data_IF_127629743552
#
_entry.id   IF_127629743552
#
_cell.length_a   1.000
_cell.length_b   1.000
_cell.length_c   1.000
_cell.angle_alpha   90.00
_cell.angle_beta   90.00
_cell.angle_gamma   90.00
#
_symmetry.space_group_name_H-M   'P 1'
#
loop_
_entity.id
_entity.type
_entity.pdbx_description
1 polymer ?
#
# COMPACT_ATOMS: atom_id res chain seq x y z
N UNK A 1 41.07 -3.09 2.27
CA UNK A 1 40.08 -2.36 2.37
C UNK A 1 38.78 -3.13 2.09
N UNK A 2 37.70 -2.72 2.12
CA UNK A 2 36.57 -3.43 1.92
C UNK A 2 36.30 -3.11 0.57
N UNK A 3 35.96 -3.69 -0.22
CA UNK A 3 35.18 -3.87 -1.67
C UNK A 3 34.09 -4.60 -2.11
N UNK A 4 32.93 -3.89 -2.94
CA UNK A 4 31.98 -4.48 -3.62
C UNK A 4 32.39 -5.37 -4.51
N UNK A 5 32.48 -6.63 -4.56
CA UNK A 5 32.57 -7.45 -6.09
C UNK A 5 31.58 -7.58 -6.94
N UNK A 6 31.37 -7.56 -8.08
CA UNK A 6 29.83 -8.15 -8.62
C UNK A 6 29.80 -9.54 -8.75
N UNK A 7 28.56 -10.40 -8.14
CA UNK A 7 28.85 -11.74 -8.48
C UNK A 7 28.18 -11.48 -9.86
N UNK A 8 29.00 -13.17 -10.46
CA UNK A 8 28.31 -13.66 -11.61
C UNK A 8 27.18 -14.16 -11.64
N UNK A 9 26.55 -14.54 -10.92
CA UNK A 9 25.10 -14.56 -10.61
C UNK A 9 24.14 -13.61 -9.36
N UNK A 10 23.14 -13.55 -9.77
CA UNK A 10 22.55 -13.18 -8.27
C UNK A 10 22.09 -13.86 -7.23
N UNK A 11 22.45 -13.69 -5.92
CA UNK A 11 22.48 -14.74 -4.83
C UNK A 11 21.09 -15.21 -4.35
N UNK A 12 20.59 -16.56 -4.81
CA UNK A 12 19.25 -17.04 -4.33
C UNK A 12 19.00 -17.07 -2.48
N UNK A 13 19.68 -17.04 -2.29
CA UNK A 13 20.43 -17.05 -0.46
C UNK A 13 20.17 -15.27 -0.12
N UNK A 14 20.70 -14.36 -0.47
CA UNK A 14 20.23 -13.13 -0.40
C UNK A 14 18.96 -12.26 -1.01
N UNK A 15 18.19 -13.08 -1.83
CA UNK A 15 17.20 -12.63 -2.01
C UNK A 15 16.17 -12.98 -1.01
N UNK A 16 16.26 -14.00 -0.41
CA UNK A 16 15.75 -13.78 0.78
C UNK A 16 16.36 -13.76 1.88
N UNK A 17 16.98 -13.67 2.34
CA UNK A 17 18.14 -13.28 3.49
C UNK A 17 18.26 -11.48 3.51
N UNK A 18 17.82 -10.42 2.65
CA UNK A 18 18.24 -9.25 2.35
C UNK A 18 17.06 -8.42 3.36
N UNK A 19 15.51 -9.19 2.60
CA UNK A 19 14.55 -8.67 3.85
C UNK A 19 14.55 -8.95 5.26
N UNK A 20 15.01 -9.87 5.37
CA UNK A 20 15.69 -10.04 7.16
C UNK A 20 16.51 -9.57 7.58
N UNK A 21 17.55 -9.62 7.05
CA UNK A 21 18.57 -8.56 7.69
C UNK A 21 18.14 -7.18 7.46
N UNK A 22 17.44 -6.43 6.56
CA UNK A 22 16.54 -5.36 6.90
C UNK A 22 16.31 -4.75 7.99
N UNK A 23 15.30 -5.78 8.42
CA UNK A 23 13.98 -5.88 9.24
C UNK A 23 15.20 -5.62 10.79
N UNK A 24 16.03 -6.84 10.77
CA UNK A 24 16.96 -6.30 11.78
C UNK A 24 17.49 -5.43 12.05
N UNK A 25 18.51 -5.00 10.93
CA UNK A 25 18.70 -3.59 11.15
C UNK A 25 17.57 -2.65 11.61
N UNK A 26 16.30 -2.83 10.89
CA UNK A 26 15.51 -1.49 11.55
C UNK A 26 15.16 -1.66 12.85
N UNK A 27 15.06 -2.91 13.51
CA UNK A 27 14.98 -2.88 14.80
C UNK A 27 15.88 -2.71 15.75
N UNK A 28 17.71 -2.82 15.29
CA UNK A 28 18.56 -2.33 16.11
C UNK A 28 18.67 -0.62 16.41
N UNK A 29 18.17 -0.20 14.91
CA UNK A 29 18.10 1.24 15.03
C UNK A 29 16.81 1.72 15.94
N UNK A 30 16.17 1.01 15.75
CA UNK A 30 14.30 1.37 16.72
C UNK A 30 15.20 1.50 18.01
N UNK A 31 16.11 0.50 18.99
CA UNK A 31 16.83 0.31 19.86
C UNK A 31 17.43 1.47 20.15
N UNK A 32 18.37 1.72 19.23
CA UNK A 32 19.41 3.42 19.07
C UNK A 32 18.04 4.44 19.31
N UNK A 33 17.17 4.61 18.57
CA UNK A 33 16.13 5.66 18.74
C UNK A 33 15.28 5.60 19.80
N UNK A 34 14.46 4.85 20.51
CA UNK A 34 14.02 4.53 21.63
C UNK A 34 14.89 5.36 23.17
N UNK A 35 16.51 4.83 23.06
CA UNK A 35 17.03 5.05 23.63
C UNK A 35 17.17 7.03 23.86
N UNK A 36 17.73 7.13 22.49
CA UNK A 36 17.81 8.12 22.28
C UNK A 36 16.67 9.30 22.67
N UNK A 37 15.49 9.31 22.69
CA UNK A 37 14.31 9.79 22.99
C UNK A 37 13.76 9.70 24.74
N UNK A 38 14.80 9.03 24.75
CA UNK A 38 14.69 8.52 26.87
C UNK A 38 13.58 7.56 27.39
N UNK A 39 12.97 6.56 26.10
CA UNK A 39 12.60 5.81 26.21
C UNK A 39 12.95 4.55 26.92
N UNK A 40 12.75 3.56 27.97
CA UNK A 40 13.39 1.82 27.50
C UNK A 40 13.43 1.57 26.66
N UNK A 41 14.38 1.06 25.86
CA UNK A 41 14.22 0.28 24.73
C UNK A 41 13.73 -0.85 24.51
N UNK A 42 13.28 -2.11 25.23
CA UNK A 42 12.90 -3.27 25.56
C UNK A 42 11.23 -3.13 25.56
N UNK A 43 11.04 -1.86 26.71
CA UNK A 43 9.42 -1.42 26.81
C UNK A 43 8.76 -1.08 25.47
N UNK A 44 9.83 -0.18 24.59
CA UNK A 44 9.65 0.07 23.62
C UNK A 44 9.08 -0.82 22.33
N UNK A 45 10.29 -1.86 22.31
CA UNK A 45 10.25 -2.83 21.15
C UNK A 45 8.94 -3.56 21.65
N UNK A 46 8.71 -3.88 22.76
CA UNK A 46 7.44 -4.72 23.24
C UNK A 46 5.86 -4.23 22.90
N UNK A 47 6.22 -2.84 23.12
CA UNK A 47 4.79 -2.11 22.67
C UNK A 47 4.56 -2.31 21.37
N UNK A 48 5.86 -1.59 20.13
CA UNK A 48 5.48 -1.70 19.12
C UNK A 48 5.30 -2.64 17.91
N UNK A 49 6.13 -4.05 18.68
CA UNK A 49 6.21 -5.41 17.73
C UNK A 49 5.42 -6.34 18.74
N UNK A 50 5.07 -6.86 19.80
CA UNK A 50 4.82 -7.69 20.29
C UNK A 50 2.89 -7.37 20.61
N UNK A 51 2.70 -6.30 21.02
CA UNK A 51 1.47 -6.06 21.45
C UNK A 51 0.61 -6.16 20.41
N UNK A 52 0.93 -5.76 19.22
CA UNK A 52 -0.09 -5.87 17.77
C UNK A 52 -0.39 -7.16 17.10
N UNK A 53 0.45 -8.31 18.22
CA UNK A 53 0.24 -9.83 18.06
C UNK A 53 -0.73 -10.10 19.02
N UNK A 54 -0.68 -9.80 20.33
CA UNK A 54 -0.46 -10.85 21.49
C UNK A 54 -2.26 -11.27 21.48
N UNK A 55 -3.18 -10.86 21.10
CA UNK A 55 -4.50 -11.04 21.18
C UNK A 55 -5.07 -11.65 19.93
N UNK A 56 -6.48 -12.11 19.78
CA UNK A 56 -7.01 -12.08 19.03
C UNK A 56 -7.41 -11.19 18.23
N UNK A 57 -8.15 -10.19 18.73
CA UNK A 57 -8.83 -8.07 18.82
C UNK A 57 -7.38 -8.27 18.25
N UNK A 58 -6.36 -8.04 18.59
CA UNK A 58 -4.93 -6.94 17.59
C UNK A 58 -4.87 -7.85 16.50
N UNK A 59 -4.40 -9.26 16.43
CA UNK A 59 -4.80 -9.90 15.04
C UNK A 59 -5.94 -9.01 14.07
N UNK A 60 -7.00 -8.72 14.52
CA UNK A 60 -7.78 -8.54 13.67
C UNK A 60 -7.48 -7.13 13.31
N UNK A 61 -7.33 -6.50 14.27
CA UNK A 61 -6.69 -4.95 13.86
C UNK A 61 -5.47 -5.09 12.90
N UNK A 62 -4.49 -5.77 13.05
CA UNK A 62 -3.44 -6.20 12.02
C UNK A 62 -3.94 -6.37 10.83
N UNK A 63 -5.24 -7.52 10.55
CA UNK A 63 -6.04 -7.65 9.66
C UNK A 63 -6.07 -6.55 8.52
N UNK A 64 -6.82 -5.73 9.53
CA UNK A 64 -7.68 -4.70 9.32
C UNK A 64 -6.47 -3.58 8.08
N UNK A 65 -5.66 -2.93 8.94
CA UNK A 65 -4.68 -2.78 8.27
C UNK A 65 -3.92 -3.04 7.35
N UNK A 66 -3.42 -4.82 7.18
CA UNK A 66 -2.96 -5.22 6.24
C UNK A 66 -3.69 -5.15 4.59
N UNK A 67 -5.46 -5.28 5.09
CA UNK A 67 -6.15 -5.47 3.80
C UNK A 67 -5.56 -4.53 2.54
N UNK A 68 -6.01 -3.11 2.74
CA UNK A 68 -5.47 -1.64 1.99
C UNK A 68 -4.31 -1.47 1.35
N UNK A 69 -3.11 -2.05 2.24
CA UNK A 69 -1.70 -2.03 2.12
C UNK A 69 -1.43 -3.55 1.17
N UNK A 70 -1.87 -4.20 1.12
CA UNK A 70 -1.91 -5.51 0.59
C UNK A 70 -2.85 -5.21 -0.77
N UNK A 71 -3.94 -4.76 -0.87
CA UNK A 71 -4.09 -4.58 -2.14
C UNK A 71 -3.74 -3.71 -3.09
N UNK A 72 -3.25 -1.96 -2.49
CA UNK A 72 -2.55 -1.65 -3.42
C UNK A 72 -1.42 -2.07 -3.93
N UNK A 73 -0.64 -2.96 -2.53
CA UNK A 73 0.80 -3.14 -3.22
C UNK A 73 0.77 -4.23 -4.34
N UNK A 74 -0.46 -5.10 -4.62
CA UNK A 74 -0.99 -6.21 -5.50
C UNK A 74 -0.85 -5.24 -7.15
N UNK A 75 -1.44 -4.18 -6.73
CA UNK A 75 -1.63 -3.07 -7.71
C UNK A 75 -0.36 -2.30 -8.31
N UNK A 76 0.48 -1.84 -7.42
CA UNK A 76 1.69 -1.79 -7.96
C UNK A 76 2.48 -2.61 -8.40
N UNK A 77 2.18 -3.79 -8.08
CA UNK A 77 3.29 -4.97 -8.24
C UNK A 77 3.49 -4.80 -9.72
N UNK A 78 2.19 -4.73 -10.73
CA UNK A 78 2.14 -4.60 -11.24
C UNK A 78 2.43 -3.72 -12.79
N UNK A 79 2.80 -2.46 -11.94
CA UNK A 79 2.92 -0.97 -12.40
C UNK A 79 4.79 -1.77 -12.51
N UNK A 80 5.62 -1.77 -11.54
CA UNK A 80 6.97 -2.11 -11.09
C UNK A 80 7.64 -2.90 -11.81
N UNK A 81 6.56 -3.90 -12.34
CA UNK A 81 6.85 -5.28 -13.21
C UNK A 81 7.39 -5.13 -14.71
N UNK A 82 6.18 -4.04 -14.96
CA UNK A 82 6.29 -3.36 -15.74
C UNK A 82 7.17 -2.38 -16.26
N UNK A 83 8.13 -1.67 -15.07
CA UNK A 83 9.11 -0.67 -15.39
C UNK A 83 8.02 0.69 -15.11
N UNK A 84 7.13 0.72 -15.06
CA UNK A 84 6.18 2.22 -14.62
C UNK A 84 5.94 2.34 -13.45
N UNK A 85 6.11 3.82 -12.61
CA UNK A 85 6.47 4.12 -11.46
C UNK A 85 5.24 4.76 -11.42
N UNK A 86 4.17 4.06 -10.63
CA UNK A 86 2.88 4.45 -9.85
C UNK A 86 3.18 4.83 -8.53
N UNK A 87 3.06 6.50 -8.25
CA UNK A 87 3.66 6.83 -6.97
C UNK A 87 2.82 7.36 -6.52
N UNK A 88 1.50 7.84 -7.32
CA UNK A 88 -0.12 8.10 -6.89
C UNK A 88 -0.83 7.63 -6.24
N UNK A 89 -0.91 6.00 -6.32
CA UNK A 89 -1.51 4.96 -5.64
C UNK A 89 -2.25 5.35 -4.27
N UNK A 90 -1.83 6.21 -3.38
CA UNK A 90 -2.99 7.42 -2.47
C UNK A 90 -3.49 8.21 -2.90
N UNK A 91 -3.48 9.28 -3.86
CA UNK A 91 -4.54 9.58 -4.48
C UNK A 91 -5.34 8.96 -5.44
N UNK A 92 -5.21 7.83 -5.68
CA UNK A 92 -6.12 6.65 -6.45
C UNK A 92 -7.24 6.00 -5.35
N UNK A 93 -6.13 5.92 -4.40
CA UNK A 93 -7.04 5.32 -2.78
C UNK A 93 -7.94 6.29 -2.41
N UNK A 94 -7.74 7.82 -2.38
CA UNK A 94 -8.13 8.57 -2.03
C UNK A 94 -9.79 9.03 -2.87
N UNK A 95 -10.06 8.87 -4.16
CA UNK A 95 -10.69 9.36 -5.17
C UNK A 95 -11.51 7.76 -5.48
N UNK A 96 -10.68 6.48 -4.70
CA UNK A 96 -11.44 5.19 -4.32
C UNK A 96 -13.00 5.39 -3.50
N UNK A 97 -12.11 6.12 -2.52
CA UNK A 97 -12.58 6.34 -0.93
C UNK A 97 -13.69 7.23 -1.58
N UNK A 98 -13.68 8.67 -1.86
CA UNK A 98 -14.45 9.63 -2.87
C UNK A 98 -15.76 9.04 -3.05
N UNK A 99 -15.57 8.24 -4.34
CA UNK A 99 -16.33 7.66 -5.61
C UNK A 99 -17.25 6.39 -4.60
N UNK A 100 -16.82 6.00 -3.66
CA UNK A 100 -17.43 5.28 -2.54
C UNK A 100 -18.37 5.29 -1.95
N UNK A 101 -18.15 6.68 -1.26
CA UNK A 101 -18.66 7.69 -0.13
C UNK A 101 -19.66 8.00 -0.81
N UNK A 102 -19.74 8.37 -1.82
CA UNK A 102 -20.39 9.23 -2.64
C UNK A 102 -21.83 8.37 -3.10
N UNK A 103 -21.27 7.09 -3.47
CA UNK A 103 -22.54 6.06 -3.51
C UNK A 103 -22.77 5.78 -2.20
N UNK A 104 -23.11 5.71 -1.17
CA UNK A 104 -22.97 5.16 0.05
C UNK A 104 -23.79 6.71 0.74
N UNK A 105 -23.56 7.76 0.41
CA UNK A 105 -24.27 8.76 1.19
C UNK A 105 -25.52 8.86 0.31
N UNK A 106 -25.51 8.19 -0.82
CA UNK A 106 -27.23 8.05 -1.72
C UNK A 106 -28.32 7.21 -1.33
N UNK A 107 -27.83 6.11 -0.30
CA UNK A 107 -28.09 5.16 -0.03
C UNK A 107 -29.33 5.54 1.24
N UNK A 108 -30.30 5.09 0.74
CA UNK A 108 -31.40 4.63 2.33
C UNK A 108 -31.49 3.62 2.49
N UNK A 109 -32.13 3.41 3.84
CA UNK A 109 -33.26 2.43 4.59
C UNK A 109 -33.33 1.42 3.82
N UNK A 110 -34.18 1.74 2.87
CA UNK A 110 -34.45 0.84 1.90
C UNK A 110 -33.98 0.30 0.98
N UNK A 111 -32.59 1.22 0.71
CA UNK A 111 -31.32 0.35 -0.31
C UNK A 111 -31.29 -1.31 0.04
N UNK A 112 -31.20 -1.95 -0.84
CA UNK A 112 -30.80 -3.42 -0.84
C UNK A 112 -29.45 -3.48 -0.51
N UNK A 113 -28.78 -4.74 -0.28
CA UNK A 113 -27.70 -5.11 0.13
C UNK A 113 -26.42 -5.01 -1.05
N UNK A 114 -27.40 -5.00 -2.54
CA UNK A 114 -26.65 -5.00 -3.58
C UNK A 114 -25.72 -3.76 -3.67
N UNK A 115 -26.34 -2.89 -3.22
CA UNK A 115 -25.37 -1.46 -3.31
C UNK A 115 -24.00 -1.64 -2.58
N UNK A 116 -23.68 -2.25 -1.37
CA UNK A 116 -22.26 -2.37 -1.50
C UNK A 116 -21.32 -3.16 -2.64
N UNK A 117 -21.80 -4.34 -3.57
CA UNK A 117 -21.19 -4.09 -5.07
C UNK A 117 -21.11 -2.98 -5.52
N UNK A 118 -22.38 -2.19 -5.97
CA UNK A 118 -21.91 -0.64 -6.42
C UNK A 118 -21.06 -0.11 -6.27
N UNK A 119 -20.93 0.64 -4.34
CA UNK A 119 -20.06 0.71 -3.52
C UNK A 119 -18.58 0.61 -4.21
N UNK A 120 -17.96 -0.75 -4.06
CA UNK A 120 -16.78 -1.57 -4.30
C UNK A 120 -16.39 -0.93 -6.36
N UNK A 121 -17.31 -1.39 -6.87
CA UNK A 121 -17.52 -1.28 -8.39
C UNK A 121 -17.29 0.44 -8.64
N UNK A 122 -17.75 1.62 -7.67
CA UNK A 122 -17.52 2.64 -7.90
C UNK A 122 -16.72 3.26 -7.33
N UNK A 123 -15.76 2.60 -6.20
CA UNK A 123 -14.06 2.52 -5.77
C UNK A 123 -13.28 2.12 -6.72
N UNK A 124 -13.21 0.95 -7.55
CA UNK A 124 -12.90 0.57 -8.39
C UNK A 124 -12.83 1.80 -9.76
N UNK A 125 -13.63 1.93 -10.08
CA UNK A 125 -14.38 3.17 -10.98
C UNK A 125 -13.14 4.55 -10.64
N UNK A 126 -13.40 4.70 -9.62
CA UNK A 126 -12.60 6.02 -9.43
C UNK A 126 -11.48 6.51 -8.83
N UNK A 127 -10.79 4.83 -8.72
CA UNK A 127 -8.85 4.94 -8.83
C UNK A 127 -8.61 4.91 -9.97
N UNK A 128 -9.38 4.23 -11.20
CA UNK A 128 -8.85 3.59 -12.35
C UNK A 128 -9.21 5.39 -12.96
N UNK A 129 -10.24 6.05 -12.84
CA UNK A 129 -10.07 7.22 -13.52
C UNK A 129 -9.03 8.41 -13.37
N UNK A 130 -8.98 8.83 -11.92
CA UNK A 130 -7.50 8.67 -11.50
C UNK A 130 -6.42 8.67 -11.86
N UNK A 131 -6.10 7.15 -12.02
CA UNK A 131 -5.10 6.80 -12.83
C UNK A 131 -4.79 6.94 -13.99
N UNK A 132 -5.59 7.27 -14.95
CA UNK A 132 -6.12 7.19 -16.51
C UNK A 132 -5.77 8.78 -16.55
N UNK A 133 -5.65 9.79 -15.84
CA UNK A 133 -4.99 10.93 -16.23
C UNK A 133 -3.31 10.85 -16.17
N UNK A 134 -2.81 9.89 -15.04
CA UNK A 134 -1.31 10.00 -15.20
C UNK A 134 -0.84 9.03 -16.95
N UNK A 135 -1.74 7.71 -17.08
CA UNK A 135 -1.71 7.17 -18.45
C UNK A 135 -1.55 8.40 -19.37
N UNK A 136 -2.50 8.95 -19.54
CA UNK A 136 -3.33 10.14 -20.61
C UNK A 136 -1.84 10.71 -20.85
N UNK A 137 -1.28 11.84 -20.35
CA UNK A 137 -0.23 12.78 -20.12
C UNK A 137 0.59 12.07 -20.44
N UNK A 138 1.28 10.97 -19.82
CA UNK A 138 2.32 9.84 -19.50
C UNK A 138 2.53 9.29 -21.53
N UNK A 139 1.40 9.42 -22.03
CA UNK A 139 1.23 8.47 -23.31
C UNK A 139 0.77 9.63 -24.23
N UNK A 140 0.48 10.90 -24.05
CA UNK A 140 -0.03 11.76 -25.02
C UNK A 140 0.93 12.75 -24.81
N UNK A 141 1.67 13.41 -23.83
CA UNK A 141 2.69 14.36 -23.53
C UNK A 141 4.15 14.19 -22.93
N UNK A 142 4.45 12.81 -22.57
CA UNK A 142 5.68 12.06 -22.51
C UNK A 142 5.73 12.74 -20.89
N UNK A 143 5.01 13.21 -20.61
CA UNK A 143 5.05 13.41 -18.39
C UNK A 143 5.49 12.48 -18.26
N UNK A 144 6.39 12.75 -16.88
CA UNK A 144 7.06 12.11 -16.08
C UNK A 144 5.86 11.61 -15.14
N UNK A 145 5.59 10.03 -15.47
CA UNK A 145 4.80 9.62 -14.84
C UNK A 145 4.42 9.57 -12.85
N UNK A 146 5.94 9.54 -12.43
CA UNK A 146 6.60 10.01 -11.41
C UNK A 146 5.99 11.25 -10.74
N UNK A 147 6.36 12.25 -11.34
CA UNK A 147 5.66 13.43 -10.64
C UNK A 147 4.36 14.02 -10.83
N UNK A 148 3.63 13.34 -11.82
CA UNK A 148 1.87 13.52 -12.31
C UNK A 148 1.50 12.53 -11.37
N UNK A 149 2.04 11.41 -11.34
CA UNK A 149 0.91 10.68 -10.05
C UNK A 149 0.85 11.25 -8.40
N UNK A 150 2.38 11.61 -8.19
CA UNK A 150 2.67 12.43 -6.66
C UNK A 150 1.86 13.72 -6.49
N UNK A 151 1.84 15.21 -8.21
CA UNK A 151 1.30 15.78 -7.59
C UNK A 151 -0.18 15.18 -7.59
N UNK A 152 -1.03 14.40 -8.59
CA UNK A 152 -2.50 14.15 -8.14
C UNK A 152 -2.76 13.48 -6.82
N UNK A 153 -1.97 13.19 -5.74
CA UNK A 153 -2.00 12.99 -4.80
C UNK A 153 -2.75 14.32 -3.60
N UNK A 154 -2.03 15.33 -3.86
CA UNK A 154 -1.72 15.89 -3.21
C UNK A 154 -3.41 17.04 -3.84
N UNK A 155 -3.87 16.97 -5.29
CA UNK A 155 -5.07 17.06 -5.49
C UNK A 155 -5.99 16.10 -5.01
N UNK A 156 -6.36 15.15 -4.95
CA UNK A 156 -6.46 13.77 -4.50
C UNK A 156 -7.17 13.65 -2.74
N UNK A 157 -5.88 14.77 -1.92
CA UNK A 157 -6.23 15.18 -0.69
C UNK A 157 -7.13 16.64 -0.89
N UNK A 158 -6.86 17.59 -1.41
CA UNK A 158 -7.63 19.18 -1.35
C UNK A 158 -9.06 18.56 -1.69
N UNK A 159 -9.74 17.89 -2.88
CA UNK A 159 -10.54 17.56 -3.30
C UNK A 159 -11.40 16.83 -1.72
N UNK A 160 -10.84 15.82 -1.42
CA UNK A 160 -11.47 15.22 -0.37
C UNK A 160 -11.72 16.17 1.11
N UNK A 161 -10.68 17.01 1.13
CA UNK A 161 -11.16 17.88 1.80
C UNK A 161 -11.93 19.10 1.75
N UNK A 162 -11.95 19.73 0.58
CA UNK A 162 -13.53 20.30 -0.03
C UNK A 162 -14.74 19.96 0.49
N UNK A 163 -15.24 18.37 -0.10
CA UNK A 163 -16.26 17.69 0.05
C UNK A 163 -16.49 17.35 1.67
N UNK A 164 -15.45 17.19 2.35
CA UNK A 164 -16.09 17.00 3.57
C UNK A 164 -16.53 18.09 4.40
N UNK A 165 -15.67 19.12 4.29
CA UNK A 165 -15.47 20.37 5.18
C UNK A 165 -16.27 21.12 4.33
N UNK A 166 -17.19 20.99 3.35
CA UNK A 166 -17.99 21.95 2.61
C UNK A 166 -19.66 20.90 2.02
N UNK A 167 -19.79 20.74 0.87
CA UNK A 167 -20.91 20.04 0.83
C UNK A 167 -21.61 18.63 1.18
N UNK A 168 -20.51 17.80 1.76
CA UNK A 168 -20.63 16.64 2.31
C UNK A 168 -21.00 16.60 4.02
N UNK A 169 -20.44 17.72 4.67
CA UNK A 169 -19.94 17.41 5.86
C UNK A 169 -21.63 17.61 6.36
N UNK A 170 -21.29 16.78 7.58
CA UNK A 170 -22.36 16.28 8.17
C UNK A 170 -23.39 17.60 9.39
N UNK A 171 -24.53 18.03 8.64
CA UNK A 171 -25.03 18.75 9.62
C UNK A 171 -25.07 18.48 11.32
N UNK A 172 -25.66 17.62 11.65
CA UNK A 172 -25.88 16.73 12.57
C UNK A 172 -24.35 16.59 13.27
N UNK A 173 -23.26 17.01 12.52
CA UNK A 173 -21.98 16.39 13.29
C UNK A 173 -21.45 17.04 14.37
N UNK A 174 -21.98 18.08 15.00
CA UNK A 174 -20.97 19.09 16.04
C UNK A 174 -20.04 20.40 15.39
N UNK A 175 -19.96 20.23 14.03
CA UNK A 175 -18.96 21.20 13.40
C UNK A 175 -17.94 20.06 13.25
N UNK A 176 -17.54 19.21 13.18
CA UNK A 176 -16.58 18.41 12.79
C UNK A 176 -16.45 17.88 11.48
N UNK A 177 -15.62 18.07 10.87
CA UNK A 177 -15.65 17.63 8.98
C UNK A 177 -15.13 15.87 9.04
N UNK A 178 -16.83 15.90 8.46
CA UNK A 178 -16.80 14.32 8.61
C UNK A 178 -18.23 14.70 8.14
N UNK A 179 -18.65 13.21 7.01
CA UNK A 179 -19.55 12.93 6.42
C UNK A 179 -20.67 12.34 7.87
N UNK A 180 -22.17 11.99 7.06
CA UNK A 180 -22.86 11.36 7.82
C UNK A 180 -22.31 10.07 7.71
N UNK A 181 -22.59 9.15 9.10
CA UNK A 181 -22.08 7.80 8.80
C UNK A 181 -23.23 7.23 8.07
N UNK A 182 -22.61 6.07 7.38
CA UNK A 182 -23.35 5.31 6.12
C UNK A 182 -24.38 4.82 6.76
N UNK A 183 -25.27 4.48 6.09
CA UNK A 183 -26.44 3.27 6.15
C UNK A 183 -25.59 1.78 6.72
N UNK A 184 -26.32 1.05 7.32
CA UNK A 184 -26.00 -0.02 8.02
C UNK A 184 -26.04 -1.01 6.80
N UNK A 185 -27.18 -1.13 5.75
CA UNK A 185 -27.01 -1.59 4.39
C UNK A 185 -25.76 -1.52 3.24
N UNK A 186 -25.16 -0.51 3.57
CA UNK A 186 -24.04 0.10 2.42
C UNK A 186 -22.69 -0.40 3.27
N UNK A 187 -22.45 -0.91 4.52
CA UNK A 187 -21.38 -1.37 5.34
C UNK A 187 -21.01 -2.77 5.02
N UNK A 188 -20.00 -3.50 5.09
CA UNK A 188 -19.56 -4.09 4.24
C UNK A 188 -19.48 -5.37 5.85
N UNK A 189 -20.00 -6.07 5.36
CA UNK A 189 -20.23 -7.50 6.33
C UNK A 189 -18.85 -7.80 7.10
N UNK A 190 -19.32 -7.92 8.76
CA UNK A 190 -17.70 -8.74 9.60
C UNK A 190 -17.91 -9.99 8.96
N UNK A 191 -16.66 -10.32 9.15
CA UNK A 191 -16.45 -11.78 8.92
C UNK A 191 -16.82 -12.34 10.24
N UNK A 192 -16.33 -11.75 11.58
CA UNK A 192 -15.91 -12.60 13.05
C UNK A 192 -16.73 -11.09 14.07
N UNK A 193 -17.67 -12.48 14.61
CA UNK A 193 -18.80 -11.39 15.29
C UNK A 193 -17.74 -10.92 16.47
N UNK A 194 -17.80 -9.82 17.12
CA UNK A 194 -16.54 -8.89 18.04
C UNK A 194 -15.24 -8.96 17.35
N UNK A 195 -15.11 -9.27 15.77
CA UNK A 195 -13.82 -7.93 15.38
C UNK A 195 -14.82 -7.37 14.31
N UNK A 196 -13.87 -5.99 13.91
CA UNK A 196 -13.77 -5.43 13.07
C UNK A 196 -13.40 -5.86 11.44
N UNK A 197 -13.10 -7.11 11.49
CA UNK A 197 -13.04 -7.75 10.16
C UNK A 197 -13.74 -8.02 9.61
N UNK A 198 -13.86 -6.96 8.39
CA UNK A 198 -14.56 -7.70 7.04
C UNK A 198 -14.46 -8.41 5.72
N UNK A 199 -15.54 -8.48 4.91
CA UNK A 199 -15.30 -9.58 3.66
C UNK A 199 -14.21 -8.69 2.93
N UNK A 200 -13.76 -7.62 2.87
CA UNK A 200 -12.36 -6.75 2.32
C UNK A 200 -11.08 -7.87 2.80
N UNK A 201 -10.90 -8.27 3.70
CA UNK A 201 -9.63 -9.15 4.10
C UNK A 201 -9.50 -10.41 2.50
N UNK A 202 -10.83 -11.07 3.04
CA UNK A 202 -11.23 -12.05 1.86
C UNK A 202 -10.81 -11.46 0.64
N UNK A 203 -11.40 -10.55 0.11
CA UNK A 203 -11.12 -10.18 -1.30
C UNK A 203 -9.96 -9.56 -1.47
N UNK A 204 -8.89 -8.98 -0.32
CA UNK A 204 -7.83 -9.15 -0.27
C UNK A 204 -6.59 -9.97 -0.78
N UNK A 205 -7.43 -11.28 -0.55
CA UNK A 205 -6.66 -12.69 -0.31
C UNK A 205 -6.97 -13.54 -2.12
N UNK A 206 -7.94 -12.97 -1.72
CA UNK A 206 -8.24 -13.49 -3.45
C UNK A 206 -7.35 -12.66 -4.60
N UNK A 207 -7.46 -11.49 -4.32
CA UNK A 207 -6.09 -10.56 -5.05
C UNK A 207 -4.84 -11.02 -5.23
N UNK A 208 -4.45 -11.98 -4.21
CA UNK A 208 -3.28 -12.53 -4.24
C UNK A 208 -3.29 -13.19 -5.49
N UNK A 209 -4.32 -14.70 -5.65
CA UNK A 209 -4.54 -15.11 -6.23
C UNK A 209 -5.20 -14.74 -7.58
N UNK A 210 -5.57 -13.74 -8.00
CA UNK A 210 -6.29 -13.07 -8.98
C UNK A 210 -4.52 -12.49 -9.74
N UNK A 211 -3.81 -11.72 -8.84
CA UNK A 211 -2.60 -11.23 -9.29
C UNK A 211 -1.29 -12.18 -9.83
N UNK A 212 -1.36 -13.24 -8.96
CA UNK A 212 -0.92 -14.69 -8.87
C UNK A 212 -0.99 -15.04 -10.95
N UNK A 213 -2.14 -15.60 -11.26
CA UNK A 213 -2.85 -16.00 -12.28
C UNK A 213 -2.47 -14.77 -13.85
N UNK A 214 -2.70 -13.67 -13.15
CA UNK A 214 -2.43 -12.46 -14.21
C UNK A 214 -1.04 -12.55 -14.46
N UNK A 215 0.44 -12.16 -13.58
CA UNK A 215 1.45 -12.72 -13.90
C UNK A 215 2.42 -13.27 -14.50
N UNK A 216 1.70 -14.84 -13.71
CA UNK A 216 2.25 -15.83 -14.20
C UNK A 216 1.50 -16.98 -15.13
N UNK A 217 0.44 -16.76 -15.29
CA UNK A 217 -0.35 -18.11 -16.10
C UNK A 217 -1.24 -16.53 -17.39
N UNK A 218 -0.80 -15.55 -17.87
CA UNK A 218 -1.36 -15.10 -18.61
C UNK A 218 -0.84 -14.23 -19.49
N UNK A 219 -0.83 -14.51 -21.10
CA UNK A 219 0.22 -13.21 -21.92
C UNK A 219 -0.04 -12.01 -21.74
N UNK A 220 -0.83 -10.97 -20.98
CA UNK A 220 -1.00 -9.76 -20.80
C UNK A 220 -0.01 -9.79 -19.48
N UNK A 221 0.19 -10.60 -18.51
CA UNK A 221 1.24 -10.25 -17.33
C UNK A 221 2.62 -10.98 -18.03
N UNK A 222 2.60 -12.10 -18.95
CA UNK A 222 4.24 -12.00 -19.08
C UNK A 222 4.53 -10.65 -20.27
N UNK A 223 4.11 -10.08 -20.76
CA UNK A 223 3.72 -8.83 -22.22
C UNK A 223 4.38 -7.95 -20.82
N UNK A 224 3.96 -7.79 -19.58
CA UNK A 224 4.11 -6.64 -18.53
C UNK A 224 5.33 -6.76 -18.26
N UNK A 225 6.11 -7.80 -18.06
CA UNK A 225 7.51 -8.39 -17.41
C UNK A 225 8.31 -8.48 -18.86
N UNK A 226 8.31 -8.56 -19.51
CA UNK A 226 9.15 -8.29 -20.97
C UNK A 226 9.00 -6.77 -20.50
N UNK A 227 8.29 -6.53 -21.15
CA UNK A 227 8.17 -4.67 -21.22
C UNK A 227 9.05 -3.80 -20.59
N UNK A 228 9.09 -4.70 -19.16
CA UNK A 228 9.47 -4.13 -18.00
C UNK A 228 11.29 -4.42 -18.57
N UNK A 229 11.75 -5.81 -18.48
CA UNK A 229 13.06 -6.18 -18.46
C UNK A 229 13.63 -5.96 -19.44
N UNK A 230 13.12 -5.75 -20.89
CA UNK A 230 13.50 -5.84 -21.68
C UNK A 230 12.53 -5.12 -23.01
N UNK A 231 12.78 -3.90 -22.97
CA UNK A 231 11.96 -3.14 -23.46
C UNK A 231 11.89 -3.73 -25.20
N UNK A 232 13.04 -3.21 -25.77
CA UNK A 232 13.37 -3.24 -27.20
C UNK A 232 13.03 -4.66 -27.83
N UNK A 233 13.08 -5.89 -26.89
CA UNK A 233 12.69 -7.49 -27.12
C UNK A 233 11.82 -7.29 -27.71
N UNK A 234 10.58 -6.37 -26.06
CA UNK A 234 8.73 -6.84 -26.23
C UNK A 234 8.59 -6.15 -27.43
N UNK A 235 8.53 -4.97 -28.07
CA UNK A 235 8.81 -4.35 -28.97
C UNK A 235 9.17 -5.39 -30.17
N UNK A 236 10.07 -5.81 -30.79
CA UNK A 236 9.91 -6.70 -31.54
C UNK A 236 9.35 -8.23 -31.15
N UNK A 237 8.98 -8.97 -30.26
CA UNK A 237 7.93 -9.45 -30.46
C UNK A 237 6.32 -8.89 -30.32
N UNK A 238 6.12 -7.76 -30.86
CA UNK A 238 4.77 -6.93 -31.27
C UNK A 238 4.12 -6.80 -29.67
N UNK A 239 4.75 -6.77 -28.61
CA UNK A 239 4.26 -6.48 -27.66
C UNK A 239 3.99 -4.95 -27.49
N UNK A 240 2.81 -3.92 -27.34
CA UNK A 240 2.71 -2.87 -27.22
C UNK A 240 2.63 -1.82 -25.70
N UNK A 241 4.24 -1.32 -25.54
CA UNK A 241 4.66 -0.51 -24.82
C UNK A 241 3.73 0.72 -23.80
N UNK A 242 2.81 1.35 -24.77
CA UNK A 242 1.69 1.77 -24.78
C UNK A 242 0.43 1.24 -23.73
N UNK A 243 0.39 -0.14 -24.70
CA UNK A 243 -0.90 -0.63 -23.59
C UNK A 243 -0.46 -1.20 -22.37
N UNK A 244 0.83 -1.82 -22.19
CA UNK A 244 1.76 -1.71 -21.30
C UNK A 244 1.11 -0.83 -20.36
N UNK A 245 1.71 0.24 -20.42
CA UNK A 245 1.26 1.35 -19.37
C UNK A 245 0.08 1.53 -18.78
N UNK A 246 -1.16 1.77 -20.16
CA UNK A 246 -2.37 1.51 -19.82
C UNK A 246 -2.51 0.65 -18.42
N UNK A 247 -2.32 -0.49 -18.77
CA UNK A 247 -2.71 -1.71 -18.42
C UNK A 247 -1.94 -1.55 -16.58
N UNK A 248 -1.10 -1.47 -16.76
CA UNK A 248 -0.44 -1.01 -15.51
C UNK A 248 -1.32 -0.12 -14.34
N UNK A 249 -1.38 1.22 -14.74
CA UNK A 249 -1.74 2.05 -14.20
C UNK A 249 -3.19 1.98 -14.04
N UNK A 250 -4.35 1.04 -14.97
CA UNK A 250 -5.07 1.22 -14.80
C UNK A 250 -5.63 -0.33 -13.89
N UNK A 251 -4.73 -0.76 -13.31
CA UNK A 251 -4.91 -2.37 -12.61
C UNK A 251 -4.62 -1.71 -11.05
N UNK A 252 -2.97 -0.87 -11.21
CA UNK A 252 -3.13 -0.46 -9.99
C UNK A 252 -4.12 0.94 -8.93
N UNK A 253 -4.80 1.39 -10.19
CA UNK A 253 -5.86 2.80 -9.77
C UNK A 253 -7.02 2.21 -9.10
N UNK A 254 -7.17 0.74 -9.88
CA UNK A 254 -8.17 -0.01 -9.65
C UNK A 254 -8.07 -0.82 -8.24
N UNK A 255 -7.01 -1.14 -7.84
CA UNK A 255 -6.49 -2.04 -6.64
C UNK A 255 -6.89 -1.42 -5.72
N UNK A 256 -6.09 0.02 -5.97
CA UNK A 256 -6.32 1.19 -4.83
C UNK A 256 -7.34 1.58 -4.76
N UNK A 257 -8.52 2.11 -5.69
CA UNK A 257 -9.91 2.67 -5.49
C UNK A 257 -10.38 1.59 -4.94
N UNK A 258 -10.46 0.02 -4.75
CA UNK A 258 -10.69 -0.90 -4.19
C UNK A 258 -10.47 -0.78 -2.84
N UNK A 259 -9.32 -0.76 -2.55
CA UNK A 259 -8.80 -0.69 -0.77
C UNK A 259 -9.60 0.31 -0.70
N UNK A 260 -9.52 1.77 -1.22
CA UNK A 260 -9.84 2.94 -0.97
C UNK A 260 -12.02 2.65 -0.20
N UNK A 261 -12.32 2.09 -1.30
CA UNK A 261 -13.82 1.71 -0.65
C UNK A 261 -14.08 0.85 0.38
N UNK A 262 -13.31 -0.14 0.31
CA UNK A 262 -13.01 -1.44 1.52
C UNK A 262 -12.73 -0.53 2.96
N UNK A 263 -11.91 -0.06 2.97
CA UNK A 263 -11.82 1.35 3.81
C UNK A 263 -12.83 1.83 4.43
N UNK A 264 -13.33 2.42 3.31
CA UNK A 264 -14.56 3.87 4.08
C UNK A 264 -15.62 3.13 4.15
N UNK A 265 -16.48 1.70 3.58
CA UNK A 265 -17.32 1.24 3.69
C UNK A 265 -17.01 0.37 4.98
N UNK A 266 -16.15 0.22 5.18
CA UNK A 266 -16.02 -1.25 6.13
C UNK A 266 -15.42 -0.50 7.20
N UNK A 267 -13.98 -0.38 7.89
CA UNK A 267 -13.67 0.08 9.37
C UNK A 267 -14.19 1.38 9.38
N UNK A 268 -14.29 2.63 8.72
CA UNK A 268 -14.27 3.63 8.92
C UNK A 268 -16.13 3.88 9.21
N UNK A 269 -16.61 3.88 7.94
CA UNK A 269 -18.46 3.54 7.93
C UNK A 269 -18.65 5.07 7.54
N UNK A 270 -17.73 6.21 7.19
CA UNK A 270 -17.88 7.79 6.98
C UNK A 270 -16.50 7.84 5.63
N UNK A 271 -16.67 9.09 5.98
CA UNK A 271 -15.89 10.06 4.85
C UNK A 271 -15.28 10.72 5.94
N UNK A 272 -13.87 11.39 6.12
CA UNK A 272 -13.18 12.19 7.22
C UNK A 272 -11.92 12.51 6.69
N UNK A 273 -11.10 13.76 7.09
CA UNK A 273 -10.21 13.97 6.46
C UNK A 273 -8.49 13.13 6.82
N UNK A 274 -8.67 12.59 7.12
CA UNK A 274 -7.99 11.49 8.05
C UNK A 274 -8.29 9.67 6.99
N UNK A 275 -9.08 10.07 6.23
CA UNK A 275 -8.71 8.90 5.06
C UNK A 275 -7.75 8.32 4.93
N UNK A 276 -6.61 9.26 4.28
CA UNK A 276 -5.18 9.56 4.04
C UNK A 276 -4.42 9.17 4.96
N UNK A 277 -4.61 7.39 5.23
CA UNK A 277 -3.31 7.26 5.94
C UNK A 277 -2.08 7.15 5.82
N UNK A 278 -1.62 7.11 4.44
CA UNK A 278 -0.21 6.95 3.88
C UNK A 278 -0.50 5.54 3.80
N UNK A 279 -1.19 4.83 3.07
CA UNK A 279 -1.49 3.22 2.66
C UNK A 279 -0.71 3.10 1.02
N UNK A 280 -0.88 4.49 0.71
CA UNK A 280 -0.72 4.16 -0.76
C UNK A 280 1.47 4.13 -1.16
N UNK A 281 1.90 4.90 -0.02
CA UNK A 281 3.34 5.28 -0.15
C UNK A 281 3.87 4.12 1.01
N UNK A 282 3.38 3.67 1.77
CA UNK A 282 3.79 2.45 2.15
C UNK A 282 3.48 1.11 1.69
N UNK A 283 2.38 1.04 1.15
CA UNK A 283 2.15 0.10 -0.11
C UNK A 283 3.46 -0.23 -1.05
N UNK A 284 4.09 0.59 -1.82
CA UNK A 284 5.23 0.72 -2.17
C UNK A 284 6.44 0.04 -1.54
N UNK A 285 6.37 0.14 -0.15
CA UNK A 285 7.33 -0.49 1.01
C UNK A 285 7.22 -1.92 0.89
N UNK A 286 5.67 -2.16 1.08
CA UNK A 286 5.20 -3.41 1.05
C UNK A 286 5.83 -4.63 -0.46
N UNK A 287 5.58 -3.76 -1.43
CA UNK A 287 5.39 -4.47 -3.10
C UNK A 287 6.79 -4.89 -2.78
N UNK A 288 8.19 -3.80 -2.70
CA UNK A 288 9.61 -4.00 -2.51
C UNK A 288 10.03 -5.09 -1.37
N UNK A 289 9.65 -5.14 -0.20
CA UNK A 289 9.42 -6.24 0.71
C UNK A 289 9.14 -7.16 0.33
N UNK A 290 7.72 -7.13 -0.30
CA UNK A 290 7.49 -8.88 -0.55
C UNK A 290 7.75 -8.87 -2.06
N UNK A 291 9.01 -8.39 -2.81
CA UNK A 291 10.00 -8.89 -3.92
C UNK A 291 9.08 -8.96 -5.04
N UNK A 292 7.77 -7.80 -4.78
CA UNK A 292 6.76 -8.06 -6.28
C UNK A 292 5.91 -8.70 -6.24
N UNK A 293 6.27 -10.16 -5.49
CA UNK A 293 5.41 -11.71 -5.60
C UNK A 293 4.26 -11.54 -4.64
N UNK A 294 3.26 -11.89 -5.46
CA UNK A 294 1.82 -11.99 -4.53
C UNK A 294 1.72 -12.71 -3.31
N UNK A 295 2.30 -13.78 -3.23
CA UNK A 295 2.41 -14.29 -2.14
C UNK A 295 3.43 -13.70 -0.96
N UNK A 296 4.60 -13.10 -1.16
CA UNK A 296 5.56 -12.25 -0.29
C UNK A 296 4.96 -11.09 0.01
N UNK A 297 3.77 -10.44 -0.57
CA UNK A 297 3.48 -9.22 -0.62
C UNK A 297 2.43 -9.57 0.82
N UNK A 298 1.72 -10.40 1.22
CA UNK A 298 0.92 -10.86 2.08
C UNK A 298 1.51 -10.74 3.49
N UNK A 299 2.79 -10.91 3.57
CA UNK A 299 3.54 -11.23 4.66
C UNK A 299 4.05 -9.88 5.21
N UNK A 300 5.02 -9.09 4.36
CA UNK A 300 5.15 -7.51 3.81
C UNK A 300 3.63 -6.78 4.61
N UNK A 301 2.77 -6.60 3.78
CA UNK A 301 1.57 -6.04 4.11
C UNK A 301 1.37 -6.49 5.86
N UNK A 302 1.27 -7.62 6.14
CA UNK A 302 1.22 -8.16 7.57
C UNK A 302 2.62 -6.83 8.57
N UNK A 303 3.51 -7.14 8.22
CA UNK A 303 4.69 -6.64 8.91
C UNK A 303 4.41 -5.00 9.10
N UNK A 304 4.23 -4.66 7.55
CA UNK A 304 3.68 -3.09 7.48
C UNK A 304 2.65 -2.56 8.59
N UNK A 305 1.43 -3.36 8.71
CA UNK A 305 0.23 -2.59 9.27
C UNK A 305 0.67 -3.21 11.25
N UNK A 306 1.34 -3.95 11.40
CA UNK A 306 2.22 -3.99 12.36
C UNK A 306 2.81 -2.76 13.09
N UNK A 307 3.35 -1.69 12.07
CA UNK A 307 4.01 -0.93 12.15
C UNK A 307 3.28 0.00 12.16
N UNK A 308 2.40 0.22 11.81
CA UNK A 308 1.16 1.13 11.97
C UNK A 308 0.82 1.15 13.10
N UNK A 309 0.19 -0.24 13.68
CA UNK A 309 -0.26 -0.44 15.25
C UNK A 309 0.50 0.04 15.96
N UNK A 310 1.71 -0.39 15.95
CA UNK A 310 2.91 -0.43 17.19
C UNK A 310 3.36 0.89 17.04
N UNK A 311 3.05 1.62 16.28
CA UNK A 311 3.09 3.56 16.15
C UNK A 311 1.96 4.14 16.89
N UNK A 312 0.78 3.83 16.93
CA UNK A 312 -0.33 3.74 17.34
C UNK A 312 -0.65 3.53 18.83
N UNK A 313 0.17 2.71 19.04
CA UNK A 313 0.29 2.24 20.78
C UNK A 313 1.76 2.93 21.18
N UNK A 314 2.76 3.16 20.30
CA UNK A 314 3.90 3.74 20.81
C UNK A 314 3.13 5.09 21.40
N UNK A 315 2.47 5.74 20.28
CA UNK A 315 1.59 7.13 20.65
C UNK A 315 0.99 6.94 21.97
N UNK A 316 -0.22 6.72 21.81
CA UNK A 316 -1.05 6.33 23.12
C UNK A 316 -0.21 5.95 24.44
N UNK A 317 0.59 4.71 24.81
CA UNK A 317 1.38 4.10 25.63
C UNK A 317 2.57 4.78 26.38
N UNK A 318 3.42 5.25 25.27
CA UNK A 318 4.68 6.13 25.72
C UNK A 318 5.04 7.46 25.45
N UNK A 319 3.86 8.06 24.94
CA UNK A 319 3.90 9.27 24.33
C UNK A 319 4.52 9.84 23.49
N UNK A 320 4.91 8.29 22.74
CA UNK A 320 6.41 9.07 21.51
C UNK A 320 4.93 9.92 20.38
N UNK A 321 5.49 10.63 19.21
CA UNK A 321 5.00 10.92 18.53
C UNK A 321 4.73 10.49 17.10
N UNK A 322 3.36 10.41 16.70
CA UNK A 322 2.44 9.39 15.55
C UNK A 322 3.81 9.19 14.34
N UNK A 323 4.87 10.78 13.95
CA UNK A 323 5.64 10.26 12.74
C UNK A 323 6.56 9.24 13.34
N UNK A 324 6.51 8.98 14.33
CA UNK A 324 7.74 7.36 14.60
C UNK A 324 7.45 6.42 13.68
N UNK A 325 6.04 6.47 13.63
CA UNK A 325 5.66 4.90 12.27
C UNK A 325 6.48 5.57 11.39
N UNK A 326 6.55 6.63 10.43
CA UNK A 326 6.87 6.87 9.37
C UNK A 326 8.50 6.82 9.11
N UNK A 327 9.43 7.03 10.39
CA UNK A 327 10.66 6.99 10.64
C UNK A 327 10.74 4.96 10.55
N UNK A 328 9.91 4.47 11.00
CA UNK A 328 10.18 2.64 11.13
C UNK A 328 10.14 2.38 9.38
N UNK A 329 9.09 3.01 9.01
CA UNK A 329 8.96 2.64 7.64
C UNK A 329 9.94 3.12 6.36
N UNK A 330 10.73 4.49 6.27
CA UNK A 330 11.48 4.66 5.86
C UNK A 330 13.03 4.15 6.11
N UNK A 331 13.18 4.16 7.31
CA UNK A 331 13.98 2.71 7.62
C UNK A 331 14.03 1.35 7.53
N UNK A 332 13.06 0.94 7.12
CA UNK A 332 13.03 -0.59 6.42
C UNK A 332 13.18 -0.47 5.28
N UNK A 333 12.65 0.45 4.53
CA UNK A 333 13.31 0.72 2.94
C UNK A 333 14.35 1.27 2.44
N UNK A 334 14.98 2.04 3.96
CA UNK A 334 16.37 2.51 3.15
C UNK A 334 17.43 1.21 3.76
N UNK A 335 17.12 0.61 4.23
CA UNK A 335 18.14 -0.95 4.78
C UNK A 335 17.45 -2.16 4.18
N UNK A 336 16.32 -1.84 3.64
CA UNK A 336 16.24 -3.26 2.54
C UNK A 336 16.70 -2.63 1.45
N UNK A 337 16.75 -1.51 0.66
CA UNK A 337 17.60 -1.31 -0.66
C UNK A 337 19.36 -1.14 -0.24
N UNK A 338 20.03 -1.01 1.08
CA UNK A 338 21.00 -1.20 0.80
C UNK A 338 20.92 -2.80 0.87
N UNK A 339 20.77 -3.50 1.85
CA UNK A 339 21.23 -4.27 1.89
C UNK A 339 20.37 -5.58 0.65
N UNK A 340 19.74 -5.18 -0.57
CA UNK A 340 19.71 -5.98 -1.48
C UNK A 340 21.03 -5.17 -2.30
N UNK A 341 21.72 -4.27 -2.37
CA UNK A 341 22.83 -4.30 -2.89
C UNK A 341 23.61 -5.79 -2.76
N UNK A 342 23.50 -6.96 -1.87
CA UNK A 342 24.54 -7.84 -1.21
C UNK A 342 24.12 -8.91 -2.32
N UNK A 343 22.88 -8.86 -2.89
CA UNK A 343 22.12 -10.13 -4.17
C UNK A 343 22.65 -9.81 -5.19
N UNK A 344 23.28 -8.47 -5.72
CA UNK A 344 24.24 -8.37 -6.81
C UNK A 344 25.73 -7.98 -6.70
N UNK A 345 26.38 -7.50 -5.55
CA UNK A 345 27.62 -7.77 -5.34
C UNK A 345 27.95 -8.50 -3.70
N UNK A 346 29.17 -8.79 -3.91
CA UNK A 346 29.33 -9.26 -2.15
C UNK A 346 30.86 -8.57 -1.68
N UNK A 347 30.72 -8.36 -0.61
CA UNK A 347 31.98 -7.85 0.28
C UNK A 347 32.88 -9.00 0.03
N UNK A 348 34.07 -8.29 -0.45
CA UNK A 348 35.46 -8.34 -0.15
C UNK A 348 36.20 -7.88 0.55
N UNK A 349 37.20 -8.21 1.58
CA UNK A 349 38.47 -7.70 2.12
C UNK A 349 39.58 -7.96 1.45
N UNK A 350 40.07 -7.09 0.24
CA UNK A 350 41.06 -6.58 -0.16
C UNK A 350 42.30 -6.35 0.88
N UNK A 351 43.35 -7.09 1.16
CA UNK A 351 44.34 -6.73 1.90
C UNK A 351 45.37 -5.74 0.82
N UNK A 352 45.48 -4.70 1.18
CA UNK A 352 46.57 -3.86 0.26
C UNK A 352 48.01 -4.43 0.50
N UNK A 353 48.16 -4.76 -0.69
CA UNK A 353 49.52 -5.30 -0.62
C UNK A 353 50.64 -4.22 -0.83
N UNK A 354 51.22 -3.31 -0.02
CA UNK A 354 51.91 -2.40 0.12
C UNK A 354 52.96 -2.83 -1.13
#
# INVERSE_FOLDING_TARGET
MLKLEARPEPSKWWSLGSPLLALVLTVVIGVVLFTVLGKDPVRGLQVFFWEPIKSGYALGELTIKATPLLLIALGLAVCFRSNVWNIGAEGQFILGAIAAGGIALLADKTTGRWIVVVILLAGVVGGMAWASLTALLRDKFNASEILVSLMLVYVAEQLLFYLVFGPWKDPAGYNFPQTKTFEAVTQIPRLVTGSRVSIGALIALAGVGVLWVFLFRTRAGFAQQVGGLAPAAARYAGFSSRRALWVALLVSGGAAGLAGALEVAGPLGQLTPYVPAGYGFAAIIVAFVGRLHPVGMVFSALLMSMFYIGGELAQSRLGLPKSLTGVFQGLLLFTLLACDTLIAYRVRYVRSSG
#
